data_IF_894135008354
#
_entry.id   IF_894135008354
#
_cell.length_a   1.000
_cell.length_b   1.000
_cell.length_c   1.000
_cell.angle_alpha   90.00
_cell.angle_beta   90.00
_cell.angle_gamma   90.00
#
_symmetry.space_group_name_H-M   'P 1'
#
loop_
_entity.id
_entity.type
_entity.pdbx_description
1 polymer ?
#
# COMPACT_ATOMS: atom_id res chain seq x y z
N UNK A 1 -48.54 39.88 -25.58
CA UNK A 1 -48.81 38.63 -26.34
C UNK A 1 -48.20 38.18 -26.93
N UNK A 2 -47.99 37.17 -26.71
CA UNK A 2 -48.97 36.35 -25.81
C UNK A 2 -48.26 34.85 -25.12
N UNK A 3 -48.72 34.27 -24.03
CA UNK A 3 -48.42 33.35 -23.55
C UNK A 3 -48.58 31.88 -24.18
N UNK A 4 -48.73 30.82 -24.27
CA UNK A 4 -48.13 29.91 -22.96
C UNK A 4 -47.28 28.76 -23.47
N UNK A 5 -46.91 27.80 -22.92
CA UNK A 5 -46.79 27.14 -21.77
C UNK A 5 -46.24 26.15 -20.99
N UNK A 6 -46.10 25.82 -19.32
CA UNK A 6 -45.07 24.74 -19.27
C UNK A 6 -46.20 23.32 -19.87
N UNK A 7 -44.99 22.40 -19.56
CA UNK A 7 -45.31 21.20 -18.92
C UNK A 7 -44.65 19.72 -18.93
N UNK A 8 -44.29 19.10 -18.00
CA UNK A 8 -43.16 17.65 -18.44
C UNK A 8 -44.14 16.69 -17.74
N UNK A 9 -44.40 15.04 -18.50
CA UNK A 9 -44.96 13.93 -17.70
C UNK A 9 -44.07 13.07 -18.55
N UNK A 10 -43.80 11.81 -17.99
CA UNK A 10 -42.99 10.55 -17.79
C UNK A 10 -42.83 9.86 -19.15
N UNK A 11 -42.20 8.88 -19.51
CA UNK A 11 -42.91 7.48 -19.96
C UNK A 11 -41.97 6.51 -18.97
N UNK A 12 -42.66 5.77 -18.41
CA UNK A 12 -42.65 4.86 -17.02
C UNK A 12 -43.67 3.55 -18.00
N UNK A 13 -43.30 2.80 -18.66
CA UNK A 13 -44.01 1.35 -18.95
C UNK A 13 -44.18 0.30 -18.72
N UNK A 14 -44.79 -0.29 -18.09
CA UNK A 14 -44.50 -1.68 -16.62
C UNK A 14 -45.66 -2.33 -17.43
N UNK A 15 -45.31 -2.91 -18.63
CA UNK A 15 -46.25 -4.50 -19.07
C UNK A 15 -44.95 -5.41 -20.01
N UNK A 16 -44.37 -6.22 -19.02
CA UNK A 16 -43.52 -7.52 -19.53
C UNK A 16 -43.33 -8.07 -18.48
N UNK A 17 -44.19 -8.75 -18.07
CA UNK A 17 -44.39 -9.51 -17.13
C UNK A 17 -44.71 -11.55 -17.58
N UNK A 18 -43.44 -11.95 -18.61
CA UNK A 18 -43.70 -13.05 -18.99
C UNK A 18 -43.79 -14.40 -17.87
N UNK A 19 -44.44 -15.17 -18.12
CA UNK A 19 -44.93 -16.43 -16.84
C UNK A 19 -43.62 -17.38 -16.33
N UNK A 20 -43.45 -17.76 -15.40
CA UNK A 20 -42.78 -18.37 -14.98
C UNK A 20 -42.34 -20.37 -15.31
N UNK A 21 -41.39 -20.01 -15.84
CA UNK A 21 -40.97 -21.79 -16.06
C UNK A 21 -40.75 -22.90 -15.16
N UNK A 22 -41.07 -23.45 -15.41
CA UNK A 22 -41.34 -24.98 -14.79
C UNK A 22 -39.91 -25.66 -14.34
N UNK A 23 -40.07 -25.65 -12.56
CA UNK A 23 -38.70 -26.49 -12.33
C UNK A 23 -37.89 -27.56 -12.52
N UNK A 24 -36.76 -27.59 -13.12
CA UNK A 24 -35.90 -29.00 -13.15
C UNK A 24 -35.66 -29.53 -12.65
N UNK A 25 -35.57 -30.66 -12.27
CA UNK A 25 -35.21 -31.71 -11.17
C UNK A 25 -33.82 -31.80 -11.17
N UNK A 26 -33.02 -31.95 -9.60
CA UNK A 26 -32.35 -31.69 -9.47
C UNK A 26 -31.17 -33.32 -9.97
N UNK A 27 -30.24 -32.94 -10.61
CA UNK A 27 -29.02 -34.16 -10.58
C UNK A 27 -28.16 -34.55 -9.72
N UNK A 28 -27.29 -35.74 -9.50
CA UNK A 28 -26.85 -36.09 -8.51
C UNK A 28 -25.68 -35.67 -8.04
N UNK A 29 -25.09 -35.85 -6.61
CA UNK A 29 -24.49 -34.38 -5.50
C UNK A 29 -23.20 -34.87 -6.02
N UNK A 30 -22.72 -33.13 -6.40
CA UNK A 30 -20.82 -33.12 -6.49
C UNK A 30 -20.71 -33.21 -4.97
N UNK A 31 -19.56 -33.45 -3.79
CA UNK A 31 -19.03 -33.59 -2.72
C UNK A 31 -18.30 -32.55 -2.83
N UNK A 32 -18.46 -31.48 -1.42
CA UNK A 32 -18.12 -30.27 -0.82
C UNK A 32 -16.60 -30.77 -0.85
N UNK A 33 -15.75 -29.81 -1.03
CA UNK A 33 -14.34 -29.99 -0.63
C UNK A 33 -14.41 -30.08 0.86
N UNK A 34 -13.51 -30.96 1.12
CA UNK A 34 -13.59 -30.94 2.52
C UNK A 34 -12.46 -30.29 3.04
N UNK A 35 -11.99 -29.33 3.90
CA UNK A 35 -10.47 -28.60 4.35
C UNK A 35 -9.97 -30.01 5.31
N UNK A 36 -8.96 -30.48 5.65
CA UNK A 36 -8.35 -31.49 6.28
C UNK A 36 -8.07 -31.12 7.73
N UNK A 37 -8.32 -31.62 8.37
CA UNK A 37 -7.94 -31.05 9.88
C UNK A 37 -6.41 -31.10 10.20
N UNK A 38 -5.71 -30.41 10.99
CA UNK A 38 -4.42 -30.55 11.59
C UNK A 38 -4.00 -31.83 12.37
N UNK A 39 -2.89 -32.26 11.67
CA UNK A 39 -2.48 -33.49 12.46
C UNK A 39 -1.86 -33.20 13.68
N UNK A 40 -2.36 -34.19 14.73
CA UNK A 40 -1.77 -34.20 16.39
C UNK A 40 -0.46 -34.17 15.91
N UNK A 41 0.73 -33.55 16.96
CA UNK A 41 1.76 -33.60 16.76
C UNK A 41 2.39 -34.75 17.82
N UNK A 42 3.23 -35.62 17.40
CA UNK A 42 3.73 -36.93 18.13
C UNK A 42 4.53 -36.80 18.92
N UNK A 43 4.32 -36.62 20.34
CA UNK A 43 5.40 -35.96 21.65
C UNK A 43 4.27 -35.58 22.71
N UNK A 44 3.62 -36.66 22.98
CA UNK A 44 2.52 -36.35 24.14
C UNK A 44 2.82 -38.10 24.51
N UNK A 45 3.88 -39.10 24.14
CA UNK A 45 3.85 -39.89 24.85
C UNK A 45 5.14 -40.39 26.29
N UNK A 46 4.41 -38.78 26.70
CA UNK A 46 5.55 -38.95 28.42
C UNK A 46 4.48 -39.42 29.63
N UNK A 47 4.56 -41.18 30.11
CA UNK A 47 4.30 -41.52 31.32
C UNK A 47 4.34 -41.28 32.13
N UNK A 48 3.47 -40.26 33.37
CA UNK A 48 3.69 -40.25 34.60
C UNK A 48 3.80 -41.34 35.32
N UNK A 49 4.35 -41.37 36.42
CA UNK A 49 4.78 -42.32 37.24
C UNK A 49 3.43 -42.53 38.06
N UNK A 50 3.08 -43.57 38.36
CA UNK A 50 2.01 -43.96 38.96
C UNK A 50 1.86 -43.97 40.63
N UNK A 51 1.06 -43.22 41.35
CA UNK A 51 0.76 -42.70 42.24
C UNK A 51 0.22 -44.34 43.13
N UNK A 52 1.38 -44.56 44.20
CA UNK A 52 1.20 -45.34 45.29
C UNK A 52 -0.75 -44.84 45.93
N UNK A 53 -1.44 -45.76 45.80
CA UNK A 53 -2.77 -45.58 46.43
C UNK A 53 -2.47 -46.22 48.38
N UNK A 54 -2.52 -45.52 49.13
CA UNK A 54 -2.62 -46.24 50.50
C UNK A 54 -4.17 -45.36 50.78
N UNK A 55 -4.69 -46.47 51.58
CA UNK A 55 -5.96 -45.82 52.29
C UNK A 55 -7.40 -46.34 51.77
N UNK A 56 -8.24 -47.82 52.04
CA UNK A 56 -9.58 -47.69 51.54
C UNK A 56 -10.39 -46.71 51.24
N UNK A 57 -10.72 -46.10 50.59
CA UNK A 57 -12.39 -45.42 50.09
C UNK A 57 -13.02 -45.88 48.97
N UNK A 58 -14.22 -46.11 49.59
CA UNK A 58 -15.76 -47.38 48.52
C UNK A 58 -14.96 -46.19 47.61
N UNK A 59 -15.38 -47.16 46.08
CA UNK A 59 -15.55 -46.40 44.87
C UNK A 59 -16.63 -45.27 44.73
N UNK A 60 -16.51 -43.92 44.32
CA UNK A 60 -17.73 -43.15 44.19
C UNK A 60 -18.60 -43.81 42.96
N UNK A 61 -19.61 -43.32 43.31
CA UNK A 61 -21.17 -44.02 42.44
C UNK A 61 -20.47 -43.14 40.95
N UNK A 62 -20.34 -43.30 39.57
CA UNK A 62 -20.31 -42.45 38.26
C UNK A 62 -21.15 -41.00 38.91
N UNK A 63 -20.56 -39.98 38.61
CA UNK A 63 -21.58 -38.69 38.65
C UNK A 63 -22.00 -38.28 37.33
N UNK A 64 -23.96 -38.20 37.32
CA UNK A 64 -23.89 -37.95 35.65
C UNK A 64 -24.01 -36.26 35.23
N UNK A 65 -23.64 -36.29 34.20
CA UNK A 65 -23.67 -34.46 33.89
C UNK A 65 -24.10 -34.19 34.19
N UNK A 66 -24.55 -33.25 35.40
CA UNK A 66 -25.27 -32.40 35.30
C UNK A 66 -25.63 -31.19 34.76
N UNK A 67 -26.83 -31.13 34.40
CA UNK A 67 -27.35 -29.82 33.63
C UNK A 67 -27.38 -28.57 34.67
N UNK A 68 -27.06 -27.52 34.24
CA UNK A 68 -26.38 -25.88 34.82
C UNK A 68 -27.68 -26.13 36.09
N UNK A 69 -28.39 -25.82 35.85
CA UNK A 69 -29.53 -25.41 36.63
C UNK A 69 -29.94 -26.75 37.75
N UNK A 70 -29.79 -27.71 37.31
CA UNK A 70 -29.87 -29.19 38.37
C UNK A 70 -28.29 -29.14 39.31
N UNK A 71 -27.31 -28.77 39.34
CA UNK A 71 -25.97 -28.31 39.64
C UNK A 71 -25.66 -26.69 40.35
N UNK A 72 -26.87 -26.01 40.12
CA UNK A 72 -27.11 -24.81 41.39
C UNK A 72 -28.21 -25.30 42.23
N UNK A 73 -29.03 -25.70 42.47
CA UNK A 73 -30.09 -26.75 43.15
C UNK A 73 -29.21 -27.16 44.26
N UNK A 74 -28.85 -28.25 43.59
CA UNK A 74 -27.35 -29.15 44.43
C UNK A 74 -26.34 -27.98 45.23
N UNK A 75 -26.15 -27.65 44.52
CA UNK A 75 -25.16 -26.49 45.75
C UNK A 75 -25.72 -25.34 46.51
N UNK A 76 -26.90 -25.21 46.29
CA UNK A 76 -27.68 -24.20 47.04
C UNK A 76 -28.23 -25.03 48.33
N UNK A 77 -28.09 -26.36 47.85
CA UNK A 77 -29.01 -27.86 49.09
C UNK A 77 -27.52 -27.89 49.54
N UNK A 78 -26.34 -27.82 49.52
CA UNK A 78 -25.72 -28.45 50.37
C UNK A 78 -24.40 -27.44 50.61
N UNK A 79 -23.84 -26.97 51.87
CA UNK A 79 -22.90 -25.79 52.13
C UNK A 79 -21.65 -26.73 51.57
N UNK A 80 -21.61 -27.43 52.16
CA UNK A 80 -19.80 -28.16 52.10
C UNK A 80 -19.71 -27.89 50.44
N UNK A 81 -20.77 -28.50 49.60
CA UNK A 81 -20.86 -28.76 48.13
C UNK A 81 -20.07 -27.46 48.00
N UNK A 82 -20.93 -26.24 47.99
CA UNK A 82 -21.29 -24.89 47.75
C UNK A 82 -19.39 -24.26 47.90
N UNK A 83 -19.07 -24.46 49.01
CA UNK A 83 -17.85 -24.33 49.39
C UNK A 83 -16.73 -24.91 48.68
N UNK A 84 -16.40 -26.13 48.46
CA UNK A 84 -15.79 -27.00 47.31
C UNK A 84 -15.91 -26.31 46.03
N UNK A 85 -17.38 -25.70 45.54
CA UNK A 85 -17.21 -25.91 44.16
C UNK A 85 -16.78 -24.30 44.16
N UNK A 86 -16.57 -23.43 45.33
CA UNK A 86 -16.25 -22.13 45.32
C UNK A 86 -14.60 -22.43 45.21
N UNK A 87 -13.92 -23.20 46.32
CA UNK A 87 -12.84 -23.86 46.20
C UNK A 87 -11.88 -24.44 44.72
N UNK A 88 -12.83 -24.67 44.42
CA UNK A 88 -12.46 -25.26 42.71
C UNK A 88 -12.30 -24.05 41.78
N UNK A 89 -13.49 -23.29 41.72
CA UNK A 89 -13.12 -22.24 40.83
C UNK A 89 -12.13 -21.36 41.23
N UNK A 90 -11.72 -20.77 42.45
CA UNK A 90 -10.29 -20.11 42.98
C UNK A 90 -9.42 -21.00 42.32
N UNK A 91 -9.06 -22.38 42.57
CA UNK A 91 -8.23 -23.08 41.83
C UNK A 91 -8.14 -23.13 40.40
N UNK A 92 -9.24 -23.01 40.21
CA UNK A 92 -9.37 -22.95 38.35
C UNK A 92 -8.85 -21.45 37.69
N UNK A 93 -8.54 -20.29 38.21
CA UNK A 93 -7.91 -19.29 37.84
C UNK A 93 -6.56 -19.26 38.31
N UNK A 94 -5.83 -20.15 39.00
CA UNK A 94 -4.83 -19.95 39.47
C UNK A 94 -3.82 -21.61 38.68
N UNK A 95 -4.70 -22.33 37.64
CA UNK A 95 -4.18 -23.46 37.18
C UNK A 95 -4.36 -22.71 35.11
N UNK A 96 -5.41 -22.28 34.96
CA UNK A 96 -5.62 -21.64 33.66
C UNK A 96 -4.19 -20.13 33.81
N UNK A 97 -3.48 -20.14 32.52
CA UNK A 97 -2.48 -19.80 32.28
C UNK A 97 -3.39 -18.69 31.59
N UNK A 98 -2.87 -17.19 31.88
CA UNK A 98 -3.75 -16.19 30.99
C UNK A 98 -3.38 -16.61 29.79
N UNK A 99 -4.80 -16.43 28.82
CA UNK A 99 -4.77 -16.65 27.39
C UNK A 99 -4.06 -14.91 27.12
N UNK A 100 -3.55 -14.62 25.94
CA UNK A 100 -3.35 -13.45 25.60
C UNK A 100 -4.46 -13.10 25.02
N UNK A 101 -4.51 -11.72 25.86
CA UNK A 101 -5.84 -11.17 24.66
C UNK A 101 -5.61 -10.52 23.42
N UNK A 102 -4.41 -10.84 23.06
CA UNK A 102 -4.18 -10.01 21.70
C UNK A 102 -4.62 -11.51 20.54
N UNK A 103 -5.51 -10.21 19.78
CA UNK A 103 -5.95 -11.02 18.99
C UNK A 103 -4.70 -11.59 17.51
N UNK A 104 -4.88 -12.36 17.08
CA UNK A 104 -3.79 -12.64 15.69
C UNK A 104 -3.90 -11.39 15.32
N UNK A 105 -2.59 -11.22 14.13
CA UNK A 105 -2.92 -9.77 13.53
C UNK A 105 -2.95 -9.69 12.41
N UNK A 106 -3.21 -10.88 11.71
CA UNK A 106 -3.89 -11.33 10.14
C UNK A 106 -5.44 -11.95 10.48
N UNK A 107 -5.83 -11.91 11.73
CA UNK A 107 -7.61 -11.87 12.17
C UNK A 107 -8.61 -10.68 11.37
N UNK A 108 -8.11 -9.51 11.32
CA UNK A 108 -8.32 -8.13 10.55
C UNK A 108 -8.68 -8.55 8.94
N UNK A 109 -7.48 -8.98 8.44
CA UNK A 109 -7.13 -9.29 7.28
C UNK A 109 -8.13 -10.19 6.60
N UNK A 110 -8.32 -11.46 7.61
CA UNK A 110 -8.88 -12.49 7.10
C UNK A 110 -10.63 -13.00 7.30
N UNK A 111 -10.88 -11.60 8.11
CA UNK A 111 -12.70 -11.10 8.48
C UNK A 111 -12.74 -10.35 7.14
N UNK A 112 -11.98 -9.30 7.30
CA UNK A 112 -12.23 -8.42 5.62
C UNK A 112 -12.64 -9.03 4.37
N UNK A 113 -11.39 -10.00 4.18
CA UNK A 113 -11.45 -10.87 3.16
C UNK A 113 -12.66 -11.66 2.81
N UNK A 114 -13.12 -12.21 3.88
CA UNK A 114 -14.15 -13.12 3.90
C UNK A 114 -15.81 -12.15 3.71
N UNK A 115 -15.66 -11.05 4.57
CA UNK A 115 -16.63 -9.83 4.17
C UNK A 115 -16.70 -9.42 2.62
N UNK A 116 -15.69 -9.26 1.91
CA UNK A 116 -15.50 -8.61 1.02
C UNK A 116 -16.01 -10.26 -0.30
N UNK A 117 -15.67 -11.42 -0.05
CA UNK A 117 -16.03 -12.34 -0.92
C UNK A 117 -17.47 -12.64 -0.39
N UNK A 118 -18.15 -12.26 0.46
CA UNK A 118 -19.53 -12.49 0.70
C UNK A 118 -20.30 -11.33 0.10
N UNK A 119 -19.57 -9.90 0.21
CA UNK A 119 -20.23 -8.91 -0.63
C UNK A 119 -19.24 -8.01 -1.40
N UNK A 120 -19.37 -8.44 -2.55
CA UNK A 120 -18.38 -8.02 -3.24
C UNK A 120 -18.47 -6.41 -3.66
N UNK A 121 -17.39 -5.80 -4.17
CA UNK A 121 -18.06 -3.78 -4.48
C UNK A 121 -18.50 -4.22 -5.64
N UNK A 122 -19.50 -3.58 -5.91
CA UNK A 122 -20.47 -3.45 -7.42
C UNK A 122 -19.32 -2.85 -8.31
N UNK A 123 -18.57 -2.05 -7.61
CA UNK A 123 -17.26 -1.35 -9.14
C UNK A 123 -16.30 -1.57 -8.16
N UNK A 124 -14.97 -2.47 -8.23
CA UNK A 124 -14.10 -2.95 -7.80
C UNK A 124 -13.29 -1.59 -8.23
N UNK A 125 -12.16 -1.64 -7.68
CA UNK A 125 -11.25 -0.77 -7.99
C UNK A 125 -9.88 -1.57 -8.53
N UNK A 126 -9.52 -0.87 -10.00
CA UNK A 126 -9.02 -1.38 -10.51
C UNK A 126 -7.18 -2.23 -9.93
N UNK A 127 -6.92 -3.04 -9.82
CA UNK A 127 -5.73 -3.83 -9.39
C UNK A 127 -4.07 -2.51 -9.69
N UNK A 128 -4.22 -2.14 -10.35
CA UNK A 128 -3.35 -0.59 -10.72
C UNK A 128 -3.45 0.22 -10.08
N UNK A 129 -4.72 0.64 -9.10
CA UNK A 129 -4.68 1.89 -8.63
C UNK A 129 -5.13 1.84 -7.28
N UNK A 130 -4.94 0.34 -6.85
CA UNK A 130 -5.18 0.00 -5.41
C UNK A 130 -4.20 0.38 -4.60
N UNK A 131 -2.62 0.59 -4.96
CA UNK A 131 -1.43 1.18 -4.62
C UNK A 131 -1.93 2.64 -3.82
N UNK A 132 -2.27 3.45 -4.65
CA UNK A 132 -2.72 4.74 -4.50
C UNK A 132 -4.27 4.86 -3.82
N UNK A 133 -4.86 4.10 -3.65
CA UNK A 133 -6.14 4.32 -2.75
C UNK A 133 -5.96 3.64 -1.66
N UNK A 134 -4.63 3.36 -1.56
CA UNK A 134 -4.24 2.48 -0.08
C UNK A 134 -3.43 3.56 0.66
N UNK A 135 -2.50 3.93 -0.01
CA UNK A 135 -1.27 4.85 0.62
C UNK A 135 -1.64 6.15 0.73
N UNK A 136 -3.02 6.99 0.15
CA UNK A 136 -3.78 8.21 0.12
C UNK A 136 -4.50 7.81 1.32
N UNK A 137 -4.77 6.79 1.47
CA UNK A 137 -5.83 6.55 2.55
C UNK A 137 -5.43 6.50 3.58
N UNK A 138 -4.52 5.85 3.77
CA UNK A 138 -3.58 5.84 5.08
C UNK A 138 -2.96 6.84 5.60
N UNK A 139 -2.54 7.94 4.27
CA UNK A 139 -1.91 9.87 4.72
C UNK A 139 -3.11 10.41 5.22
N UNK A 140 -4.64 10.09 4.74
CA UNK A 140 -5.52 10.45 5.40
C UNK A 140 -5.97 9.70 6.86
N UNK A 141 -5.69 8.63 7.27
CA UNK A 141 -5.81 8.18 8.16
C UNK A 141 -5.15 9.16 9.50
N UNK A 142 -3.37 9.10 9.33
CA UNK A 142 -2.23 9.84 9.20
C UNK A 142 -3.26 11.50 10.02
N UNK A 143 -3.84 11.97 9.26
CA UNK A 143 -4.18 13.62 9.13
C UNK A 143 -5.31 13.55 9.71
N UNK A 144 -5.99 12.63 10.02
CA UNK A 144 -7.06 12.37 11.05
C UNK A 144 -7.52 12.70 11.77
N UNK A 145 -6.48 12.79 13.04
CA UNK A 145 -6.40 13.22 14.61
C UNK A 145 -5.83 14.22 14.91
N UNK A 146 -4.85 15.02 13.96
CA UNK A 146 -4.36 16.49 13.63
C UNK A 146 -5.32 17.29 14.44
N UNK A 147 -4.39 18.27 15.71
CA UNK A 147 -5.26 19.37 15.91
C UNK A 147 -4.35 20.35 14.82
N UNK A 148 -4.41 22.38 14.84
CA UNK A 148 -4.57 22.81 14.38
C UNK A 148 -3.01 23.06 14.24
N UNK A 149 -2.40 22.57 15.25
CA UNK A 149 -0.73 22.88 15.30
C UNK A 149 -0.06 22.36 14.20
N UNK A 150 -0.50 20.71 14.24
CA UNK A 150 0.29 19.92 13.66
C UNK A 150 0.25 20.13 12.45
N UNK A 151 -0.47 21.05 11.55
CA UNK A 151 -1.09 21.02 10.48
C UNK A 151 0.29 22.37 10.31
N UNK A 152 0.56 23.08 10.93
CA UNK A 152 1.77 23.67 11.24
C UNK A 152 3.25 23.28 11.67
N UNK A 153 2.78 22.02 11.78
CA UNK A 153 5.04 21.14 12.14
C UNK A 153 5.59 21.37 11.02
N UNK A 154 7.33 21.62 11.30
CA UNK A 154 7.85 22.01 10.22
C UNK A 154 8.48 20.88 9.49
N UNK A 155 8.00 20.65 8.06
CA UNK A 155 8.44 19.42 7.09
C UNK A 155 10.02 19.77 6.61
N UNK A 156 10.61 19.16 6.15
CA UNK A 156 11.67 19.17 5.48
C UNK A 156 11.60 18.00 4.00
N UNK A 157 10.93 18.87 3.20
CA UNK A 157 11.17 18.03 1.88
C UNK A 157 12.63 17.85 1.22
N UNK A 158 13.25 16.83 0.17
CA UNK A 158 14.44 16.46 0.10
C UNK A 158 13.90 15.58 -1.29
N UNK A 159 14.91 16.38 -2.19
CA UNK A 159 15.13 15.55 -3.60
C UNK A 159 16.36 15.71 -3.99
N UNK A 160 16.91 14.61 -4.84
CA UNK A 160 17.92 14.87 -5.85
C UNK A 160 18.26 15.52 -6.42
N UNK A 161 19.27 16.16 -7.02
CA UNK A 161 19.30 17.36 -8.25
C UNK A 161 20.95 17.23 -8.69
N UNK A 162 21.33 16.63 -10.14
CA UNK A 162 22.11 16.86 -10.42
C UNK A 162 23.19 15.63 -9.78
N UNK A 163 24.18 15.89 -9.22
CA UNK A 163 24.85 15.33 -7.85
C UNK A 163 24.70 15.66 -6.44
N UNK A 164 23.49 16.24 -6.20
CA UNK A 164 23.69 16.90 -4.44
C UNK A 164 22.13 16.27 -3.90
N UNK A 165 21.86 16.04 -2.93
CA UNK A 165 20.66 16.34 -2.17
C UNK A 165 20.13 17.94 -1.56
N UNK A 166 19.34 18.27 -2.37
CA UNK A 166 18.55 19.45 -2.57
C UNK A 166 17.33 19.42 -1.59
N UNK A 167 16.77 20.57 -0.77
CA UNK A 167 15.96 20.64 0.68
C UNK A 167 14.90 21.81 0.19
N UNK A 168 14.01 21.56 1.14
CA UNK A 168 13.26 22.66 0.93
C UNK A 168 12.05 22.84 2.11
N UNK A 169 12.02 23.80 3.19
CA UNK A 169 11.32 23.78 4.03
C UNK A 169 9.79 23.99 3.91
N UNK A 170 8.74 23.57 4.38
CA UNK A 170 7.44 23.70 4.38
C UNK A 170 6.77 23.18 5.72
N UNK A 171 5.27 23.17 5.67
CA UNK A 171 4.52 22.74 6.76
C UNK A 171 3.61 21.58 6.32
N UNK A 172 3.39 20.41 7.13
CA UNK A 172 2.40 19.43 7.09
C UNK A 172 1.55 19.90 5.77
N UNK A 173 0.66 21.40 6.63
CA UNK A 173 -0.26 21.64 5.14
C UNK A 173 0.19 22.29 4.10
N UNK A 174 1.41 22.39 3.65
CA UNK A 174 2.14 22.60 2.34
C UNK A 174 2.56 21.34 1.88
N UNK A 175 2.77 20.49 2.48
CA UNK A 175 2.86 18.77 1.90
C UNK A 175 2.09 18.68 1.23
N UNK A 176 0.46 18.77 2.01
CA UNK A 176 -0.98 18.34 1.56
C UNK A 176 -1.15 19.26 0.41
N UNK A 177 -0.86 20.39 0.33
CA UNK A 177 -0.99 21.16 -0.69
C UNK A 177 -0.27 21.45 -2.17
N UNK A 178 1.15 21.00 -1.81
CA UNK A 178 2.25 19.92 -2.96
C UNK A 178 1.35 18.69 -3.15
N UNK A 179 1.13 17.82 -3.04
CA UNK A 179 0.12 16.65 -3.56
C UNK A 179 -0.74 16.92 -4.01
N UNK A 180 -1.90 17.53 -3.74
CA UNK A 180 -2.85 17.93 -3.53
C UNK A 180 -2.93 18.75 -6.06
N UNK A 181 -1.81 19.53 -5.72
CA UNK A 181 -1.22 20.31 -6.92
C UNK A 181 -0.73 19.23 -7.90
N UNK A 182 -0.26 18.56 -7.78
CA UNK A 182 0.41 17.36 -8.46
C UNK A 182 -0.60 16.52 -8.75
N UNK A 183 -1.40 15.48 -8.10
CA UNK A 183 -2.21 14.92 -8.22
C UNK A 183 -3.34 15.42 -9.21
N UNK A 184 -3.36 16.92 -9.38
CA UNK A 184 -3.87 17.38 -10.47
C UNK A 184 -3.37 17.18 -12.13
N UNK A 185 -2.00 16.19 -12.15
CA UNK A 185 -1.67 16.09 -13.38
C UNK A 185 -2.51 14.77 -13.96
N UNK A 186 -2.50 13.97 -12.66
CA UNK A 186 -3.70 12.58 -12.87
C UNK A 186 -5.47 12.94 -13.04
N UNK A 187 -5.61 13.70 -12.55
CA UNK A 187 -6.84 14.64 -12.04
C UNK A 187 -7.09 15.03 -13.73
N UNK A 188 -6.30 15.89 -14.52
CA UNK A 188 -6.94 16.62 -15.78
C UNK A 188 -6.66 15.73 -16.75
N UNK A 189 -5.53 14.48 -16.55
CA UNK A 189 -5.73 13.69 -17.58
C UNK A 189 -6.68 12.64 -17.83
N UNK A 190 -7.56 12.21 -16.50
CA UNK A 190 -9.20 11.29 -16.09
C UNK A 190 -9.74 12.18 -16.78
N UNK A 191 -9.90 13.62 -17.00
CA UNK A 191 -10.82 14.86 -17.50
C UNK A 191 -11.70 14.98 -16.31
N UNK A 192 -11.45 15.58 -15.46
CA UNK A 192 -11.77 15.82 -13.92
C UNK A 192 -11.10 17.28 -14.06
N UNK A 193 -11.42 18.44 -12.95
CA UNK A 193 -11.33 19.63 -12.81
C UNK A 193 -9.69 19.76 -12.29
N UNK A 194 -8.78 20.63 -13.13
CA UNK A 194 -7.84 21.20 -12.31
C UNK A 194 -8.35 21.70 -10.60
N UNK A 195 -7.06 20.94 -9.80
CA UNK A 195 -7.65 21.88 -8.29
C UNK A 195 -6.81 23.17 -8.76
N UNK A 196 -6.00 23.64 -9.31
CA UNK A 196 -5.49 25.16 -9.26
C UNK A 196 -6.33 26.01 -10.36
N UNK A 197 -6.22 27.05 -9.72
CA UNK A 197 -6.66 28.00 -10.35
C UNK A 197 -5.95 29.25 -11.08
N UNK A 198 -5.61 29.00 -12.43
CA UNK A 198 -4.89 29.37 -13.69
C UNK A 198 -5.03 28.67 -14.86
N UNK A 199 -4.61 29.37 -16.22
CA UNK A 199 -3.71 29.12 -17.48
C UNK A 199 -2.98 27.93 -17.49
N UNK A 200 -2.70 26.60 -18.52
CA UNK A 200 -1.72 26.22 -18.50
C UNK A 200 -0.68 26.69 -18.58
N UNK A 201 -0.64 27.84 -19.15
CA UNK A 201 0.68 29.24 -19.16
C UNK A 201 1.21 29.40 -17.75
N UNK A 202 -0.14 30.25 -16.94
CA UNK A 202 0.28 30.58 -15.59
C UNK A 202 1.04 29.24 -14.34
N UNK A 203 0.19 28.25 -14.88
CA UNK A 203 0.86 27.30 -13.52
C UNK A 203 1.95 26.39 -14.46
N UNK A 204 2.35 26.43 -15.03
CA UNK A 204 3.31 25.65 -15.87
C UNK A 204 3.19 24.39 -15.76
N UNK A 205 3.92 23.61 -16.55
CA UNK A 205 4.22 21.97 -16.34
C UNK A 205 4.45 21.21 -15.54
N UNK A 206 4.41 20.00 -15.37
CA UNK A 206 5.33 19.32 -14.27
C UNK A 206 5.09 19.48 -12.32
N UNK A 207 5.29 18.31 -11.79
CA UNK A 207 5.02 18.47 -10.12
C UNK A 207 5.74 20.02 -9.77
N UNK A 208 6.56 20.20 -10.16
CA UNK A 208 7.64 21.62 -9.62
C UNK A 208 7.10 22.77 -9.96
N UNK A 209 6.61 22.67 -10.63
CA UNK A 209 5.72 24.06 -11.15
C UNK A 209 4.26 24.38 -10.43
N UNK A 210 3.94 23.21 -10.46
CA UNK A 210 2.36 23.19 -9.31
C UNK A 210 2.58 23.05 -8.30
N UNK A 211 3.55 22.76 -7.83
CA UNK A 211 3.84 22.79 -6.68
C UNK A 211 4.04 24.97 -6.09
N UNK A 212 5.14 25.23 -7.05
CA UNK A 212 5.34 26.47 -6.69
C UNK A 212 4.28 26.98 -6.93
N UNK A 213 3.50 26.97 -8.04
CA UNK A 213 2.23 27.68 -8.07
C UNK A 213 1.27 27.94 -6.79
N UNK A 214 1.00 26.73 -6.49
CA UNK A 214 0.37 26.37 -5.61
C UNK A 214 0.45 27.26 -4.13
N UNK A 215 1.68 26.94 -3.93
CA UNK A 215 2.49 27.61 -2.73
C UNK A 215 2.78 29.50 -2.86
N UNK A 216 2.74 29.72 -3.97
CA UNK A 216 2.85 31.36 -3.99
C UNK A 216 1.19 31.83 -4.13
N UNK A 217 0.30 30.95 -4.50
CA UNK A 217 -1.00 31.76 -5.00
C UNK A 217 -1.57 31.70 -3.80
N UNK A 218 -1.26 31.33 -2.57
CA UNK A 218 -1.82 31.51 -1.10
C UNK A 218 -1.13 33.15 -0.23
N UNK A 219 -1.92 33.82 -0.19
CA UNK A 219 -1.67 34.97 1.04
C UNK A 219 -0.99 34.70 2.09
N UNK A 220 -2.00 33.81 2.77
CA UNK A 220 -1.40 32.96 4.40
C UNK A 220 -0.11 31.31 4.38
N UNK A 221 0.19 31.08 4.80
CA UNK A 221 0.51 29.81 4.92
C UNK A 221 -0.89 28.73 4.98
N UNK A 222 -0.47 27.63 4.44
CA UNK A 222 -1.54 26.60 3.75
C UNK A 222 -2.05 26.13 5.61
N UNK A 223 -3.24 25.69 5.94
CA UNK A 223 -3.77 24.89 7.17
C UNK A 223 -4.49 23.78 6.83
N UNK A 224 -5.24 23.37 7.92
CA UNK A 224 -6.20 22.55 7.86
C UNK A 224 -6.92 22.22 6.75
N UNK A 225 -7.45 23.02 6.08
CA UNK A 225 -8.23 22.98 5.24
C UNK A 225 -8.22 22.69 3.87
N UNK A 226 -6.62 22.57 3.69
CA UNK A 226 -6.10 21.77 2.62
C UNK A 226 -6.84 20.53 2.18
N UNK A 227 -6.95 19.63 3.99
CA UNK A 227 -7.38 18.16 3.50
C UNK A 227 -8.11 17.55 2.79
N UNK A 228 -9.72 19.15 2.68
CA UNK A 228 -10.63 17.97 2.14
C UNK A 228 -10.67 18.35 1.15
N UNK A 229 -9.91 19.34 0.26
CA UNK A 229 -9.70 19.18 -1.32
C UNK A 229 -9.42 17.96 -1.76
N UNK A 230 -8.14 17.86 -0.85
CA UNK A 230 -6.95 17.01 -1.64
C UNK A 230 -7.76 15.30 -1.53
N UNK A 231 -8.21 15.10 -0.05
CA UNK A 231 -8.89 13.76 -0.48
C UNK A 231 -10.31 13.72 -0.84
N UNK A 232 -11.39 14.74 -1.58
CA UNK A 232 -11.89 14.51 -2.36
C UNK A 232 -11.25 14.41 -3.76
N UNK A 233 -10.71 15.33 -4.65
CA UNK A 233 -10.05 14.48 -5.53
C UNK A 233 -9.50 13.44 -5.85
N UNK A 234 -8.45 12.80 -4.88
CA UNK A 234 -7.99 11.38 -4.52
C UNK A 234 -9.17 10.58 -4.28
N UNK A 235 -10.25 10.73 -4.04
CA UNK A 235 -11.64 9.67 -3.90
C UNK A 235 -11.74 9.69 -5.70
N UNK A 236 -12.07 11.16 -6.26
CA UNK A 236 -12.77 10.82 -7.59
C UNK A 236 -11.46 10.62 -8.91
N UNK A 237 -10.34 10.92 -8.40
CA UNK A 237 -9.69 9.92 -9.11
C UNK A 237 -9.93 8.54 -8.89
N UNK A 238 -9.58 7.75 -7.78
CA UNK A 238 -9.94 6.66 -7.73
C UNK A 238 -11.52 6.18 -8.44
N UNK A 239 -12.52 6.66 -7.96
CA UNK A 239 -14.10 6.54 -8.59
C UNK A 239 -13.63 6.21 -10.12
N UNK A 240 -13.16 7.41 -10.76
CA UNK A 240 -12.85 7.66 -12.39
C UNK A 240 -12.61 6.68 -12.77
N UNK A 241 -11.01 6.39 -12.47
CA UNK A 241 -10.19 4.75 -13.04
C UNK A 241 -11.38 3.62 -12.66
N UNK A 242 -11.79 3.77 -11.64
CA UNK A 242 -12.54 2.31 -11.30
C UNK A 242 -14.08 2.58 -12.59
N UNK A 243 -14.51 3.69 -12.81
CA UNK A 243 -15.68 3.10 -13.96
C UNK A 243 -15.10 3.22 -15.39
N UNK A 244 -13.85 3.79 -15.42
CA UNK A 244 -12.99 3.60 -17.19
C UNK A 244 -12.88 2.48 -17.15
N UNK A 245 -12.46 1.37 -16.02
CA UNK A 245 -12.05 -0.07 -16.74
C UNK A 245 -10.82 -0.06 -17.22
N UNK A 246 -10.33 -1.53 -17.71
CA UNK A 246 -8.98 -2.06 -17.97
C UNK A 246 -8.46 -1.39 -18.49
N UNK A 247 -9.17 0.10 -19.99
CA UNK A 247 -8.31 0.35 -21.37
C UNK A 247 -7.87 1.84 -20.51
N UNK A 248 -8.24 2.32 -19.62
CA UNK A 248 -7.92 4.00 -19.14
C UNK A 248 -6.21 3.93 -18.70
N UNK A 249 -5.98 2.50 -18.14
CA UNK A 249 -4.64 2.44 -17.86
C UNK A 249 -2.86 2.67 -18.50
N UNK A 250 -3.72 2.45 -19.96
CA UNK A 250 -2.60 3.46 -20.30
C UNK A 250 -2.57 4.52 -21.17
N UNK A 251 -3.54 5.32 -20.54
CA UNK A 251 -3.86 6.94 -21.20
C UNK A 251 -2.54 7.46 -20.64
N UNK A 252 -2.12 8.57 -21.19
CA UNK A 252 -1.13 9.50 -20.87
C UNK A 252 -1.03 10.45 -20.22
N UNK A 253 -0.42 10.62 -18.95
CA UNK A 253 -0.21 11.62 -17.90
C UNK A 253 0.91 12.33 -18.30
N UNK A 254 1.02 13.53 -18.60
CA UNK A 254 2.01 14.69 -18.77
C UNK A 254 2.96 14.87 -17.29
N UNK A 255 4.39 14.53 -16.91
CA UNK A 255 4.90 15.27 -15.74
C UNK A 255 5.55 16.16 -16.47
N UNK A 256 5.63 17.16 -17.42
CA UNK A 256 5.77 17.97 -17.68
C UNK A 256 7.08 17.70 -19.25
N UNK A 257 8.27 17.04 -18.73
CA UNK A 257 9.52 16.61 -19.46
C UNK A 257 9.23 14.94 -20.23
N UNK A 258 8.16 14.34 -19.50
CA UNK A 258 8.21 13.25 -19.66
C UNK A 258 6.52 12.77 -19.60
N UNK A 259 6.18 11.38 -19.78
CA UNK A 259 4.95 11.00 -19.97
C UNK A 259 4.73 10.27 -19.04
N UNK A 260 3.68 9.28 -18.09
CA UNK A 260 3.59 8.16 -17.52
C UNK A 260 2.41 7.83 -17.97
N UNK A 261 2.08 6.63 -18.60
CA UNK A 261 0.39 5.90 -18.87
C UNK A 261 -0.05 5.90 -16.90
N UNK A 262 -1.67 6.21 -17.43
CA UNK A 262 -2.09 5.95 -16.03
C UNK A 262 -1.71 5.40 -14.87
N UNK A 263 -1.53 3.95 -15.06
CA UNK A 263 -1.05 3.25 -14.20
C UNK A 263 0.07 3.24 -13.48
N UNK A 264 0.85 3.68 -14.12
CA UNK A 264 3.01 4.11 -13.82
C UNK A 264 2.76 5.29 -13.07
N UNK A 265 1.91 6.32 -13.59
CA UNK A 265 1.27 7.64 -12.85
C UNK A 265 0.72 7.52 -11.32
N UNK A 266 -0.26 6.62 -10.87
CA UNK A 266 -0.75 6.22 -9.99
C UNK A 266 0.17 5.35 -9.06
N UNK A 267 1.19 4.75 -9.65
CA UNK A 267 2.07 4.18 -8.70
C UNK A 267 3.13 5.29 -8.53
N UNK A 268 3.34 6.16 -9.16
CA UNK A 268 4.09 6.83 -8.60
C UNK A 268 3.43 7.94 -7.57
N UNK A 269 2.48 8.35 -7.79
CA UNK A 269 1.21 8.87 -7.11
C UNK A 269 1.33 8.25 -5.94
N UNK A 270 1.47 7.07 -5.79
CA UNK A 270 0.97 5.97 -4.60
C UNK A 270 2.43 6.00 -3.59
N UNK A 271 3.85 6.27 -4.42
CA UNK A 271 5.19 6.10 -3.73
C UNK A 271 4.88 7.67 -2.84
N UNK A 272 4.46 8.81 -3.93
CA UNK A 272 4.79 10.23 -3.28
C UNK A 272 3.75 10.30 -2.40
N UNK A 273 2.74 9.80 -1.81
CA UNK A 273 1.78 9.75 -0.61
C UNK A 273 2.44 8.61 0.21
N UNK A 274 3.07 7.88 0.49
CA UNK A 274 4.10 7.15 1.25
C UNK A 274 4.77 7.91 2.05
N UNK A 275 5.53 8.36 0.82
CA UNK A 275 7.13 9.10 0.98
C UNK A 275 6.96 10.36 2.17
N UNK A 276 5.39 11.31 1.32
CA UNK A 276 5.55 12.35 2.29
C UNK A 276 4.59 12.30 3.95
N UNK A 277 4.17 10.68 3.35
CA UNK A 277 3.11 10.58 5.18
C UNK A 277 4.15 10.04 5.71
N UNK A 278 5.93 9.75 5.74
CA UNK A 278 6.58 9.39 6.32
C UNK A 278 7.38 10.78 6.75
N UNK A 279 7.77 11.76 5.98
CA UNK A 279 7.89 12.93 6.12
C UNK A 279 6.99 14.04 7.25
N UNK A 280 5.56 13.70 6.64
CA UNK A 280 4.95 14.21 8.37
C UNK A 280 4.95 13.63 9.62
N UNK A 281 4.96 12.10 9.27
CA UNK A 281 4.99 11.31 10.29
C UNK A 281 6.15 11.63 11.20
N UNK A 282 7.44 11.56 11.06
CA UNK A 282 8.47 12.43 11.18
C UNK A 282 8.91 13.72 12.04
N UNK A 283 7.83 14.35 11.00
CA UNK A 283 7.75 15.86 11.75
C UNK A 283 6.76 16.08 12.71
N UNK A 284 6.28 15.09 12.91
CA UNK A 284 5.03 15.40 14.50
C UNK A 284 5.12 14.07 15.49
N UNK A 285 6.60 13.59 15.28
CA UNK A 285 6.93 12.21 16.20
C UNK A 285 6.36 11.06 16.31
N UNK A 286 5.39 10.74 15.33
CA UNK A 286 4.46 9.27 14.93
C UNK A 286 4.96 8.43 14.37
N UNK A 287 4.93 7.13 14.85
CA UNK A 287 5.20 6.01 14.15
C UNK A 287 4.29 5.39 12.73
N UNK A 288 5.33 5.62 12.25
CA UNK A 288 4.52 4.91 10.40
C UNK A 288 5.38 3.98 9.43
N UNK A 289 4.67 2.29 9.41
CA UNK A 289 5.34 1.99 9.04
C UNK A 289 5.07 1.72 7.47
N UNK A 290 6.18 1.04 6.70
CA UNK A 290 6.17 0.81 5.13
C UNK A 290 4.94 0.47 4.39
N UNK A 291 4.72 0.40 3.21
CA UNK A 291 3.54 0.22 2.38
C UNK A 291 3.58 -1.83 2.67
N UNK A 292 2.34 -2.05 2.49
CA UNK A 292 2.14 -3.28 2.58
C UNK A 292 3.07 -4.27 1.14
N UNK A 293 3.72 -5.40 1.45
CA UNK A 293 4.79 -5.79 0.54
C UNK A 293 4.68 -5.52 -0.77
N UNK A 294 3.38 -6.32 -1.43
CA UNK A 294 2.73 -5.66 -2.83
C UNK A 294 3.16 -4.34 -3.45
N UNK A 295 2.69 -3.41 -2.48
CA UNK A 295 2.37 -2.12 -2.83
C UNK A 295 3.76 -1.70 -2.81
N UNK A 296 4.58 -1.90 -1.77
CA UNK A 296 6.31 -1.55 -1.90
C UNK A 296 6.95 -2.20 -3.47
N UNK A 297 6.41 -3.62 -3.49
CA UNK A 297 6.88 -4.28 -4.74
C UNK A 297 6.59 -3.39 -6.10
N UNK A 298 5.72 -3.08 -6.08
CA UNK A 298 5.54 -2.48 -7.38
C UNK A 298 5.47 -1.08 -7.77
N UNK A 299 5.86 -0.47 -6.63
CA UNK A 299 6.83 1.32 -6.19
C UNK A 299 8.59 0.70 -7.04
N UNK A 300 9.13 -0.56 -6.60
CA UNK A 300 10.05 -0.82 -6.65
C UNK A 300 10.39 -0.78 -8.17
N UNK A 301 9.29 -2.22 -8.99
CA UNK A 301 9.07 -2.68 -10.02
C UNK A 301 9.04 -1.14 -10.92
N UNK A 302 8.08 -0.61 -11.05
CA UNK A 302 7.94 1.08 -11.42
C UNK A 302 9.37 1.80 -11.40
N UNK A 303 10.00 1.77 -10.55
CA UNK A 303 11.57 2.38 -10.08
C UNK A 303 12.70 1.65 -11.13
N UNK A 304 12.69 0.37 -10.56
CA UNK A 304 13.68 -0.10 -11.69
C UNK A 304 13.42 0.08 -13.25
N UNK A 305 11.94 -0.10 -13.30
CA UNK A 305 11.83 0.50 -14.91
C UNK A 305 12.08 1.72 -15.66
N UNK A 306 12.10 2.27 -14.86
CA UNK A 306 12.60 3.84 -14.95
C UNK A 306 14.25 3.85 -14.95
N UNK A 307 15.05 3.38 -14.18
CA UNK A 307 16.45 3.14 -14.05
C UNK A 307 17.16 3.47 -15.73
N UNK A 308 16.55 2.90 -16.51
CA UNK A 308 17.74 2.42 -17.96
C UNK A 308 16.80 4.23 -18.54
N UNK A 309 16.00 4.89 -17.90
CA UNK A 309 15.68 6.59 -18.99
C UNK A 309 16.72 7.24 -18.13
N UNK A 310 16.77 7.29 -16.63
CA UNK A 310 17.26 8.10 -15.79
C UNK A 310 18.76 8.00 -16.36
N UNK A 311 19.45 7.04 -16.38
CA UNK A 311 20.81 6.60 -17.06
C UNK A 311 21.54 7.19 -17.76
N UNK A 312 20.35 7.01 -18.99
CA UNK A 312 20.40 7.99 -20.05
C UNK A 312 20.14 9.24 -20.10
N UNK A 313 19.37 10.16 -19.28
CA UNK A 313 18.96 11.64 -19.31
C UNK A 313 20.43 12.14 -18.68
N UNK A 314 21.03 11.11 -17.67
CA UNK A 314 21.94 11.69 -16.84
C UNK A 314 23.69 11.80 -17.75
N UNK A 315 23.62 10.41 -18.43
CA UNK A 315 24.48 10.80 -19.68
C UNK A 315 24.25 11.92 -20.59
N UNK A 316 23.26 12.30 -20.86
CA UNK A 316 23.12 13.47 -21.94
C UNK A 316 23.06 14.71 -21.60
N UNK A 317 22.71 14.99 -19.70
CA UNK A 317 23.62 15.68 -19.02
C UNK A 317 24.89 15.78 -18.44
N UNK A 318 25.72 14.98 -18.96
CA UNK A 318 27.70 14.55 -18.17
C UNK A 318 27.68 14.06 -16.90
N UNK A 319 26.45 13.98 -16.51
CA UNK A 319 26.61 13.03 -14.91
C UNK A 319 27.01 12.14 -14.80
N UNK A 320 26.82 11.00 -15.34
CA UNK A 320 27.18 9.43 -15.67
C UNK A 320 28.15 9.39 -16.62
N UNK A 321 28.89 8.35 -16.82
CA UNK A 321 29.85 7.94 -17.91
C UNK A 321 29.40 7.64 -18.97
N UNK A 322 30.48 8.12 -20.01
CA UNK A 322 29.46 7.74 -21.54
C UNK A 322 29.77 6.20 -21.67
N UNK A 323 28.81 5.89 -22.45
CA UNK A 323 28.78 4.10 -22.62
C UNK A 323 30.06 3.71 -23.21
N UNK A 324 30.24 2.74 -22.85
CA UNK A 324 31.11 2.13 -22.96
C UNK A 324 31.85 1.32 -24.10
N UNK A 325 30.48 1.44 -24.97
CA UNK A 325 29.78 1.03 -26.44
C UNK A 325 30.01 2.45 -26.97
N UNK A 326 30.57 2.46 -28.15
CA UNK A 326 30.92 3.47 -29.45
C UNK A 326 29.24 3.57 -30.36
N UNK A 327 28.56 2.01 -29.92
CA UNK A 327 27.39 2.00 -30.64
C UNK A 327 26.51 1.64 -29.56
N UNK A 328 25.14 2.66 -29.40
CA UNK A 328 24.16 1.80 -28.56
C UNK A 328 23.45 0.36 -29.43
N UNK A 329 23.14 -0.39 -27.97
CA UNK A 329 22.63 -1.66 -28.68
C UNK A 329 21.97 -1.81 -29.22
N UNK A 330 21.33 -2.74 -30.19
CA UNK A 330 19.98 -3.07 -30.69
C UNK A 330 18.86 -2.73 -30.03
N UNK A 331 17.47 -1.96 -30.21
CA UNK A 331 16.52 -2.51 -29.05
C UNK A 331 16.33 -3.62 -29.38
N UNK A 332 15.82 -4.24 -28.67
CA UNK A 332 15.50 -5.36 -27.66
C UNK A 332 16.62 -6.62 -27.57
N UNK A 333 17.40 -6.17 -28.04
CA UNK A 333 19.18 -6.68 -27.51
C UNK A 333 19.57 -6.75 -26.07
N UNK A 334 20.45 -7.84 -25.53
CA UNK A 334 20.91 -8.18 -24.17
C UNK A 334 22.01 -6.56 -24.41
N UNK A 335 22.03 -6.52 -23.91
CA UNK A 335 23.51 -5.21 -23.04
C UNK A 335 24.03 -5.43 -22.17
N UNK A 336 24.77 -4.93 -21.77
CA UNK A 336 25.71 -4.72 -19.94
C UNK A 336 24.98 -4.55 -18.97
N UNK A 337 24.77 -5.17 -17.95
CA UNK A 337 23.45 -5.09 -16.87
C UNK A 337 24.07 -5.14 -16.36
N UNK A 338 23.54 -4.41 -14.56
CA UNK A 338 23.50 -4.19 -13.64
C UNK A 338 22.14 -5.24 -12.49
N UNK A 339 22.96 -6.18 -11.67
CA UNK A 339 21.83 -7.13 -11.30
C UNK A 339 22.01 -6.12 -9.58
N UNK A 340 20.28 -5.57 -9.92
CA UNK A 340 20.07 -4.99 -8.88
C UNK A 340 18.87 -5.79 -8.10
N UNK A 341 19.43 -6.25 -6.60
CA UNK A 341 18.51 -7.16 -5.53
C UNK A 341 18.02 -6.34 -4.57
N UNK A 342 16.32 -6.50 -4.08
CA UNK A 342 16.36 -6.30 -3.38
C UNK A 342 15.75 -6.81 -2.25
N UNK A 343 16.15 -6.96 -0.99
CA UNK A 343 15.42 -7.94 -0.34
C UNK A 343 13.92 -7.42 0.89
N UNK A 344 13.77 -8.49 1.50
CA UNK A 344 12.96 -8.36 2.31
C UNK A 344 11.44 -8.97 1.17
N UNK A 345 9.75 -8.51 2.13
CA UNK A 345 8.32 -9.15 1.47
C UNK A 345 8.09 -8.58 0.06
N UNK A 346 8.85 -7.12 0.12
CA UNK A 346 8.49 -6.68 -1.38
C UNK A 346 9.40 -6.93 -2.30
N UNK A 347 10.41 -7.31 -1.94
CA UNK A 347 11.89 -8.02 -2.66
C UNK A 347 11.54 -8.73 -3.87
N UNK A 348 13.09 -8.22 -4.73
CA UNK A 348 13.02 -9.55 -5.65
C UNK A 348 14.38 -9.45 -6.72
N UNK A 349 14.84 -9.37 -8.16
CA UNK A 349 15.66 -8.93 -8.75
C UNK A 349 15.25 -8.55 -9.94
N UNK A 350 16.08 -7.68 -10.48
CA UNK A 350 15.95 -7.08 -12.08
C UNK A 350 17.34 -6.48 -12.62
N UNK A 351 17.62 -6.42 -14.02
CA UNK A 351 18.48 -6.78 -14.64
C UNK A 351 18.98 -5.20 -15.27
N UNK A 352 18.99 -4.24 -14.80
CA UNK A 352 19.08 -2.67 -15.34
C UNK A 352 20.31 -2.87 -16.31
N UNK A 353 19.43 -3.10 -17.64
CA UNK A 353 20.22 -2.89 -19.02
C UNK A 353 21.25 -1.16 -19.00
N UNK A 354 22.49 -1.60 -19.05
CA UNK A 354 23.19 0.11 -18.86
C UNK A 354 23.18 0.63 -20.09
N UNK A 355 23.63 0.60 -21.09
CA UNK A 355 24.52 0.79 -22.25
C UNK A 355 22.98 1.46 -23.61
N UNK A 356 21.67 1.27 -23.12
CA UNK A 356 20.94 1.90 -23.73
C UNK A 356 19.52 1.48 -22.86
N UNK A 357 18.56 2.51 -23.17
CA UNK A 357 17.12 2.34 -22.64
C UNK A 357 16.33 1.39 -22.77
N UNK A 358 16.43 1.02 -24.75
CA UNK A 358 15.88 0.12 -25.58
C UNK A 358 16.68 -1.41 -25.29
N UNK A 359 17.58 -1.73 -24.63
CA UNK A 359 18.53 -2.73 -24.39
C UNK A 359 17.33 -3.67 -23.55
N UNK A 360 17.64 -4.66 -23.74
CA UNK A 360 17.28 -5.65 -22.57
C UNK A 360 18.02 -6.50 -21.34
N UNK A 361 17.59 -5.89 -19.93
CA UNK A 361 18.50 -6.51 -18.94
C UNK A 361 18.84 -8.14 -19.29
N UNK A 362 19.87 -8.66 -19.09
CA UNK A 362 20.12 -10.24 -19.23
C UNK A 362 21.46 -10.58 -17.72
N UNK A 363 21.43 -11.30 -17.06
CA UNK A 363 21.99 -12.05 -16.26
C UNK A 363 23.03 -12.59 -17.17
N UNK A 364 23.13 -12.83 -18.20
CA UNK A 364 24.36 -13.27 -19.35
C UNK A 364 25.81 -12.65 -19.66
N UNK A 365 25.21 -11.01 -19.23
CA UNK A 365 25.89 -9.67 -19.40
C UNK A 365 25.80 -8.74 -17.87
N UNK A 366 25.77 -9.68 -16.89
CA UNK A 366 26.08 -8.87 -15.50
C UNK A 366 27.50 -8.62 -15.62
N UNK A 367 27.64 -7.30 -15.16
CA UNK A 367 28.77 -6.46 -14.99
C UNK A 367 28.97 -5.91 -13.55
N UNK A 368 27.50 -6.10 -12.69
CA UNK A 368 27.95 -5.54 -11.54
C UNK A 368 26.61 -6.12 -10.50
N UNK A 369 26.73 -6.28 -9.32
CA UNK A 369 25.58 -6.72 -8.51
C UNK A 369 25.30 -5.31 -7.52
N UNK A 370 24.02 -4.86 -7.34
CA UNK A 370 23.96 -4.25 -6.52
C UNK A 370 23.14 -4.95 -5.61
N UNK A 371 22.62 -4.85 -3.95
CA UNK A 371 21.69 -5.58 -3.21
C UNK A 371 21.46 -4.97 -1.64
N UNK A 372 20.02 -4.42 -1.55
CA UNK A 372 19.68 -3.31 -0.34
C UNK A 372 18.25 -3.85 -0.56
N UNK A 373 17.92 -2.92 0.65
CA UNK A 373 16.73 -3.27 1.89
C UNK A 373 15.63 -2.23 0.50
N UNK A 374 14.72 -3.13 0.46
CA UNK A 374 12.86 -2.41 -0.08
C UNK A 374 12.63 -0.63 0.41
N UNK A 375 12.89 -0.63 1.41
CA UNK A 375 12.88 0.64 1.45
C UNK A 375 14.09 1.53 1.91
N UNK A 376 15.29 0.88 2.18
CA UNK A 376 16.63 1.44 1.69
C UNK A 376 16.48 2.43 0.29
N UNK A 377 16.20 1.35 -0.72
CA UNK A 377 15.91 1.72 -2.23
C UNK A 377 15.05 2.86 -2.41
N UNK A 378 13.73 2.69 -1.96
CA UNK A 378 12.86 3.84 -2.08
C UNK A 378 13.19 4.82 -1.53
N UNK A 379 13.62 5.04 -0.02
CA UNK A 379 14.34 6.28 0.61
C UNK A 379 15.44 6.84 -0.26
N UNK A 380 16.47 6.32 -1.03
CA UNK A 380 17.07 6.59 -1.91
C UNK A 380 16.77 7.37 -3.61
N UNK A 381 15.56 6.17 -3.85
CA UNK A 381 14.82 6.87 -5.17
C UNK A 381 13.73 7.81 -4.85
N UNK A 382 13.60 8.46 -3.61
CA UNK A 382 12.96 9.50 -3.07
C UNK A 382 14.10 11.04 -2.63
N UNK A 383 15.04 10.46 -3.00
CA UNK A 383 16.09 11.13 -2.62
C UNK A 383 16.59 11.93 -0.85
N UNK A 384 16.03 11.16 -0.01
CA UNK A 384 16.30 11.02 1.53
C UNK A 384 17.55 10.83 1.66
N UNK A 385 18.16 9.85 0.98
CA UNK A 385 19.42 9.43 1.15
C UNK A 385 20.46 9.82 -0.23
N UNK A 386 21.44 9.84 0.21
CA UNK A 386 22.72 10.59 -1.09
C UNK A 386 23.34 8.62 -1.58
N UNK A 387 23.41 8.86 -2.72
CA UNK A 387 23.97 7.56 -3.37
C UNK A 387 25.19 6.77 -2.99
N UNK A 388 26.05 7.85 -1.99
CA UNK A 388 27.14 7.40 -1.27
C UNK A 388 27.32 6.96 0.07
N UNK A 389 26.14 7.72 0.35
CA UNK A 389 25.67 6.99 1.93
C UNK A 389 24.63 5.49 1.86
N UNK A 390 24.05 5.60 0.88
CA UNK A 390 22.96 4.11 1.22
C UNK A 390 23.48 2.80 1.40
N UNK A 391 23.07 2.09 2.05
CA UNK A 391 23.40 1.14 2.72
C UNK A 391 23.28 -0.08 1.90
N UNK A 392 23.68 -0.46 0.79
CA UNK A 392 23.55 -1.05 -0.33
C UNK A 392 25.29 -2.21 -0.31
N UNK A 393 24.75 -3.96 -0.67
CA UNK A 393 26.20 -4.00 -0.67
C UNK A 393 26.26 -3.94 -2.32
N UNK A 394 28.00 -4.09 -2.88
CA UNK A 394 27.98 -3.73 -4.39
C UNK A 394 29.52 -4.78 -4.52
N UNK A 395 29.04 -5.38 -5.80
CA UNK A 395 30.12 -5.91 -6.39
C UNK A 395 30.06 -5.82 -8.07
N UNK A 396 31.59 -5.93 -8.39
CA UNK A 396 31.82 -5.68 -9.55
C UNK A 396 32.31 -4.13 -10.10
N UNK A 397 31.36 -3.88 -11.12
CA UNK A 397 32.07 -2.48 -11.82
C UNK A 397 31.85 -1.71 -10.98
N UNK A 398 32.63 -1.11 -10.56
CA UNK A 398 32.29 0.85 -9.72
C UNK A 398 31.52 1.97 -10.47
N UNK A 399 32.37 1.57 -11.59
CA UNK A 399 31.30 2.50 -12.64
C UNK A 399 29.85 2.74 -12.57
N UNK A 400 29.41 1.36 -13.28
CA UNK A 400 28.09 1.07 -13.38
C UNK A 400 27.30 0.97 -12.19
N UNK A 401 27.89 0.63 -10.73
CA UNK A 401 27.10 0.70 -9.70
C UNK A 401 26.82 2.30 -9.12
N UNK A 402 27.38 3.23 -9.41
CA UNK A 402 27.88 4.33 -8.55
C UNK A 402 26.98 5.24 -10.12
N UNK A 403 26.76 4.76 -10.88
CA UNK A 403 25.75 5.35 -11.92
C UNK A 403 24.53 5.19 -11.81
N UNK A 404 24.52 3.83 -11.76
CA UNK A 404 22.74 3.33 -11.11
C UNK A 404 22.15 3.68 -9.75
N UNK A 405 23.16 4.20 -8.96
CA UNK A 405 22.51 4.52 -7.67
C UNK A 405 22.28 5.83 -8.04
N UNK A 406 22.93 6.79 -8.50
CA UNK A 406 22.76 8.02 -8.68
C UNK A 406 21.55 8.31 -9.75
N UNK A 407 21.27 7.53 -10.72
CA UNK A 407 19.96 7.09 -11.31
C UNK A 407 18.71 7.09 -10.77
N UNK A 408 18.89 5.96 -9.38
CA UNK A 408 17.84 6.25 -8.43
C UNK A 408 17.46 6.94 -8.00
N UNK A 409 18.66 8.05 -7.34
CA UNK A 409 18.33 9.21 -6.89
C UNK A 409 17.52 10.32 -7.90
N UNK A 410 17.94 9.82 -8.76
CA UNK A 410 17.68 11.64 -9.94
C UNK A 410 16.16 10.96 -10.29
N UNK A 411 14.91 9.72 -9.87
CA UNK A 411 14.14 9.69 -10.00
C UNK A 411 12.90 10.78 -8.74
N UNK A 412 13.81 10.85 -7.90
CA UNK A 412 12.93 12.52 -7.05
C UNK A 412 12.92 13.54 -7.47
N UNK A 413 11.85 15.01 -7.10
CA UNK A 413 11.91 15.63 -7.77
C UNK A 413 10.64 16.66 -6.42
N UNK A 414 10.73 17.85 -6.25
CA UNK A 414 9.65 18.64 -5.74
C UNK A 414 7.99 18.63 -6.45
#
# INVERSE_FOLDING_TARGET
MTNADRHAEDPFDPDEYGAPGVPGTPGPGRPSPRIPLPRAAAEDDAAYPAVRQEGGGVPAPPTPPLEHPVLKSLLGGCGACADEARRLREAVGLLQRPEPLDLDPGLRTRVLASCLERRPPRIPVPEWALSYDAEAARLDALLQDFGDSEWHAPVRLRWFTGERQENRRTTVAGVIAHLHAVDGLVAVALGLDDPLRGGADDVGCGPVARTEFSWRSTRFPHTRTVRAPWRAQAHDIVRTASFTGGSAGGLGVSYGDFELPLRDALLDRAFECWVHADDIAQAVDYPYDPPAPRHLRAMIELAARMLPAALAERRLAGLASPGRTRHLVPAGHPGRSLRLEIEGLGGGEWFIPLDSPAAVGSAEYEVAHVALDGVEFCQLAAGHIAPDDAAAGQVGDREAIRDVLFAAAALSRM
#
